data_IF_274475607373
#
_entry.id   IF_274475607373
#
_cell.length_a   1.000
_cell.length_b   1.000
_cell.length_c   1.000
_cell.angle_alpha   90.00
_cell.angle_beta   90.00
_cell.angle_gamma   90.00
#
_symmetry.space_group_name_H-M   'P 1'
#
loop_
_entity.id
_entity.type
_entity.pdbx_description
1 polymer ?
#
# COMPACT_ATOMS: atom_id res chain seq x y z
N UNK A 1 -16.24 -12.40 -11.84
CA UNK A 1 -14.67 -12.58 -12.30
C UNK A 1 -13.46 -13.15 -13.51
N UNK A 2 -13.21 -12.01 -14.11
CA UNK A 2 -12.72 -12.05 -15.34
C UNK A 2 -11.38 -13.07 -15.09
N UNK A 3 -11.47 -14.44 -15.63
CA UNK A 3 -10.07 -15.26 -15.88
C UNK A 3 -9.10 -14.56 -16.61
N UNK A 4 -8.11 -14.14 -16.20
CA UNK A 4 -6.94 -13.86 -16.75
C UNK A 4 -6.08 -14.76 -17.67
N UNK A 5 -5.93 -14.45 -18.89
CA UNK A 5 -5.72 -14.98 -19.52
C UNK A 5 -4.11 -14.79 -19.09
N UNK A 6 -3.10 -16.21 -19.61
CA UNK A 6 -1.75 -16.47 -19.53
C UNK A 6 -1.02 -14.96 -20.03
N UNK A 7 -1.17 -14.15 -21.12
CA UNK A 7 -0.63 -13.43 -21.50
C UNK A 7 -1.11 -11.91 -20.88
N UNK A 8 -2.10 -11.95 -19.46
CA UNK A 8 -2.09 -10.83 -18.96
C UNK A 8 -0.92 -10.86 -17.77
N UNK A 9 -0.72 -12.46 -17.43
CA UNK A 9 0.62 -12.86 -16.24
C UNK A 9 1.67 -12.45 -16.74
N UNK A 10 1.97 -12.67 -17.98
CA UNK A 10 3.37 -12.30 -18.95
C UNK A 10 3.07 -10.63 -18.48
N UNK A 11 2.39 -9.91 -18.82
CA UNK A 11 2.31 -8.53 -18.95
C UNK A 11 2.59 -7.85 -17.26
N UNK A 12 1.93 -8.51 -16.26
CA UNK A 12 2.15 -8.48 -15.24
C UNK A 12 3.87 -8.34 -14.70
N UNK A 13 4.01 -9.50 -14.94
CA UNK A 13 5.59 -9.43 -14.24
C UNK A 13 6.86 -8.84 -15.50
N UNK A 14 6.45 -8.30 -16.53
CA UNK A 14 7.00 -7.18 -17.07
C UNK A 14 6.88 -6.26 -16.44
N UNK A 15 5.61 -5.80 -16.09
CA UNK A 15 5.46 -4.40 -15.55
C UNK A 15 6.12 -4.44 -13.91
N UNK A 16 5.95 -5.23 -13.48
CA UNK A 16 6.91 -5.81 -11.96
C UNK A 16 8.21 -5.43 -12.43
N UNK A 17 8.83 -6.10 -12.94
CA UNK A 17 10.14 -6.48 -13.23
C UNK A 17 10.65 -4.29 -13.85
N UNK A 18 9.93 -3.46 -14.40
CA UNK A 18 10.08 -2.58 -14.70
C UNK A 18 10.15 -2.11 -13.56
N UNK A 19 8.81 -1.81 -12.46
CA UNK A 19 8.75 -1.26 -11.28
C UNK A 19 9.95 -1.48 -10.35
N UNK A 20 10.16 -3.01 -10.73
CA UNK A 20 11.22 -3.14 -8.73
C UNK A 20 12.89 -2.63 -9.38
N UNK A 21 13.18 -2.86 -11.25
CA UNK A 21 14.28 -1.96 -11.43
C UNK A 21 14.21 -0.35 -11.46
N UNK A 22 13.34 0.65 -11.80
CA UNK A 22 13.44 1.76 -11.25
C UNK A 22 13.26 2.04 -10.10
N UNK A 23 12.75 1.16 -9.09
CA UNK A 23 12.95 1.46 -7.27
C UNK A 23 14.18 1.36 -6.96
N UNK A 24 15.01 -0.27 -7.42
CA UNK A 24 16.19 -0.20 -6.93
C UNK A 24 17.12 1.12 -7.29
N UNK A 25 16.94 1.58 -8.19
CA UNK A 25 17.86 2.94 -8.51
C UNK A 25 17.57 3.73 -7.57
N UNK A 26 16.30 3.95 -7.20
CA UNK A 26 15.98 5.09 -6.70
C UNK A 26 15.75 5.11 -5.11
N UNK A 27 16.07 3.50 -4.65
CA UNK A 27 16.65 3.05 -3.36
C UNK A 27 17.79 2.88 -3.28
N UNK A 28 19.04 3.29 -3.95
CA UNK A 28 20.17 3.81 -3.85
C UNK A 28 20.64 4.92 -3.35
N UNK A 29 19.60 5.96 -3.66
CA UNK A 29 19.60 7.05 -3.38
C UNK A 29 18.88 7.56 -2.04
N UNK A 30 17.77 6.63 -1.93
CA UNK A 30 16.80 7.13 -0.48
C UNK A 30 16.68 6.33 0.65
N UNK A 31 17.73 6.49 1.89
CA UNK A 31 17.77 5.18 2.94
C UNK A 31 15.84 5.30 3.29
N UNK A 32 15.86 3.83 3.04
CA UNK A 32 14.76 3.27 3.95
C UNK A 32 14.46 3.45 5.17
N UNK A 33 14.47 4.94 5.95
CA UNK A 33 14.41 5.02 7.21
C UNK A 33 12.79 5.27 7.78
N UNK A 34 12.80 5.33 8.82
CA UNK A 34 11.68 5.53 9.76
C UNK A 34 10.44 6.69 8.73
N UNK A 35 11.11 7.50 8.76
CA UNK A 35 10.26 8.83 7.89
C UNK A 35 9.90 8.01 7.12
N UNK A 36 10.46 7.50 6.14
CA UNK A 36 10.30 7.22 4.79
C UNK A 36 8.83 5.95 5.15
N UNK A 37 8.85 5.11 5.88
CA UNK A 37 7.64 4.00 6.34
C UNK A 37 6.67 5.30 6.55
N UNK A 38 6.72 6.27 7.94
CA UNK A 38 5.74 7.16 8.23
C UNK A 38 4.98 7.76 6.66
N UNK A 39 5.80 8.08 5.56
CA UNK A 39 5.66 9.07 5.01
C UNK A 39 4.52 7.72 3.61
N UNK A 40 5.27 6.89 3.48
CA UNK A 40 4.49 6.26 2.22
C UNK A 40 3.58 5.37 2.81
N UNK A 41 3.31 5.58 4.17
CA UNK A 41 1.82 4.52 4.73
C UNK A 41 0.67 4.69 4.55
N UNK A 42 0.29 6.01 3.90
CA UNK A 42 -1.02 6.00 3.38
C UNK A 42 -1.33 6.06 2.07
N UNK A 43 -0.17 5.96 1.49
CA UNK A 43 0.45 5.94 -0.27
C UNK A 43 -0.46 4.49 -0.18
N UNK A 44 0.05 3.71 0.60
CA UNK A 44 -0.07 1.93 0.88
C UNK A 44 -1.22 1.66 1.37
N UNK A 45 -1.79 2.29 2.19
CA UNK A 45 -3.44 2.53 2.28
C UNK A 45 -4.57 2.74 1.42
N UNK A 46 -4.21 3.86 0.87
CA UNK A 46 -4.36 4.63 -0.52
C UNK A 46 -4.78 3.49 -1.58
N UNK A 47 -3.42 2.22 -1.95
CA UNK A 47 -3.50 1.17 -2.95
C UNK A 47 -4.35 -0.13 -2.80
N UNK A 48 -4.10 -0.05 -1.21
CA UNK A 48 -5.11 -1.07 -0.66
C UNK A 48 -6.88 -0.92 -1.03
N UNK A 49 -6.78 0.35 -0.49
CA UNK A 49 -8.55 1.11 -0.78
C UNK A 49 -8.96 0.62 -2.15
N UNK A 50 -8.43 1.42 -3.30
CA UNK A 50 -8.73 1.59 -4.67
C UNK A 50 -8.37 0.10 -4.97
N UNK A 51 -7.93 -0.72 -4.82
CA UNK A 51 -7.87 -1.96 -5.00
C UNK A 51 -9.43 -2.60 -4.62
N UNK A 52 -9.71 -2.58 -3.47
CA UNK A 52 -10.83 -2.96 -2.84
C UNK A 52 -12.03 -2.34 -3.79
N UNK A 53 -12.16 -1.04 -3.73
CA UNK A 53 -13.22 -0.12 -4.41
C UNK A 53 -13.50 -1.21 -5.54
N UNK A 54 -12.28 -1.05 -6.81
CA UNK A 54 -12.40 -2.00 -7.73
C UNK A 54 -12.91 -3.42 -7.61
N UNK A 55 -12.45 -4.03 -6.82
CA UNK A 55 -12.95 -5.59 -6.31
C UNK A 55 -14.60 -5.81 -6.05
N UNK A 56 -15.21 -4.65 -5.48
CA UNK A 56 -16.54 -4.50 -4.92
C UNK A 56 -17.15 -3.61 -5.98
N UNK A 57 -16.60 -3.82 -7.20
CA UNK A 57 -17.39 -3.12 -8.38
C UNK A 57 -17.63 -1.60 -8.73
N UNK A 58 -17.42 -0.56 -7.28
CA UNK A 58 -17.32 0.59 -7.21
C UNK A 58 -16.93 1.12 -8.53
N UNK A 59 -15.64 1.11 -8.60
CA UNK A 59 -14.81 1.46 -9.55
C UNK A 59 -14.73 0.25 -10.94
N UNK A 60 -15.25 0.84 -12.53
CA UNK A 60 -15.16 0.33 -13.49
C UNK A 60 -13.90 -0.51 -13.74
N UNK A 61 -13.87 -1.67 -14.31
CA UNK A 61 -12.88 -3.09 -14.53
C UNK A 61 -12.78 -2.08 -15.90
N UNK A 62 -11.43 -1.64 -16.37
CA UNK A 62 -10.93 -0.75 -17.58
C UNK A 62 -10.09 -2.15 -18.30
N UNK A 63 -10.22 -2.89 -19.24
CA UNK A 63 -9.58 -3.91 -19.72
C UNK A 63 -7.81 -3.46 -19.64
N UNK A 64 -7.37 -2.28 -20.37
CA UNK A 64 -6.12 -2.20 -19.87
C UNK A 64 -5.68 -2.09 -18.61
N UNK A 65 -6.25 -1.31 -17.58
CA UNK A 65 -5.24 -0.62 -15.99
C UNK A 65 -6.02 -2.09 -15.28
N UNK A 66 -5.52 -3.35 -15.48
CA UNK A 66 -5.89 -4.25 -14.67
C UNK A 66 -5.72 -3.88 -13.18
N UNK A 67 -6.31 -4.34 -12.36
CA UNK A 67 -6.72 -4.01 -10.90
C UNK A 67 -5.44 -3.88 -10.32
N UNK A 68 -4.75 -4.95 -10.61
CA UNK A 68 -3.30 -4.96 -9.84
C UNK A 68 -2.23 -3.90 -10.58
N UNK A 69 -1.59 -3.85 -11.71
CA UNK A 69 -0.46 -2.98 -11.99
C UNK A 69 -0.77 -1.24 -12.26
N UNK A 70 -2.00 -1.53 -12.24
CA UNK A 70 -2.50 0.03 -12.41
C UNK A 70 -3.16 0.79 -11.38
N UNK A 71 -3.11 0.16 -10.24
CA UNK A 71 -3.15 1.05 -9.19
C UNK A 71 -1.92 0.91 -8.45
N UNK A 72 -1.04 -0.05 -8.28
CA UNK A 72 0.43 0.27 -8.00
C UNK A 72 1.15 1.30 -9.07
N UNK A 73 0.27 1.91 -10.34
CA UNK A 73 1.40 2.71 -10.62
C UNK A 73 0.77 4.25 -10.40
N UNK A 74 -0.84 4.14 -10.19
CA UNK A 74 -1.33 5.26 -9.30
C UNK A 74 -0.67 5.92 -8.16
N UNK A 75 -0.53 4.73 -7.18
CA UNK A 75 -0.18 5.08 -6.02
C UNK A 75 1.31 5.43 -6.36
N UNK A 76 2.44 4.70 -6.80
CA UNK A 76 3.49 5.43 -6.93
C UNK A 76 3.57 6.49 -7.74
N UNK A 77 2.98 6.45 -8.63
CA UNK A 77 3.52 7.84 -9.29
C UNK A 77 2.94 9.32 -8.44
N UNK A 78 1.48 9.15 -7.71
CA UNK A 78 1.21 10.16 -6.79
C UNK A 78 2.22 10.01 -5.54
N UNK A 79 2.26 9.10 -5.14
CA UNK A 79 3.41 9.11 -4.05
C UNK A 79 5.03 9.79 -4.23
N UNK A 80 5.22 9.50 -5.70
CA UNK A 80 6.86 9.99 -6.28
C UNK A 80 6.30 11.87 -6.30
N UNK A 81 5.09 12.24 -6.84
CA UNK A 81 4.82 13.56 -7.02
C UNK A 81 4.81 14.20 -5.67
N UNK A 82 4.25 13.64 -5.17
CA UNK A 82 4.01 14.33 -3.45
C UNK A 82 5.18 14.41 -2.68
N UNK A 83 6.38 12.80 -2.76
CA UNK A 83 7.39 13.04 -2.24
C UNK A 83 8.61 14.44 -3.00
N UNK A 84 8.66 14.12 -4.20
CA UNK A 84 9.07 15.70 -4.66
C UNK A 84 8.73 16.89 -4.16
N UNK A 85 7.38 17.18 -4.10
CA UNK A 85 7.09 18.51 -4.05
C UNK A 85 6.95 18.72 -2.32
N UNK A 86 7.08 17.53 -1.66
CA UNK A 86 7.80 17.63 -0.09
C UNK A 86 8.91 18.27 -0.10
N UNK A 87 10.38 17.44 -0.88
CA UNK A 87 11.58 17.57 -1.31
C UNK A 87 11.84 19.38 -1.73
N UNK A 88 10.77 20.17 -2.65
CA UNK A 88 10.61 21.12 -3.22
C UNK A 88 10.55 22.44 -1.57
N UNK A 89 9.04 21.65 -1.00
CA UNK A 89 8.72 22.55 0.00
C UNK A 89 10.13 22.78 0.81
N UNK A 90 10.94 21.60 1.49
CA UNK A 90 12.14 21.36 2.43
C UNK A 90 12.40 22.58 2.46
N UNK A 91 13.18 22.56 0.74
CA UNK A 91 14.38 23.53 0.44
C UNK A 91 14.04 25.25 0.15
N UNK A 92 12.45 25.66 0.17
CA UNK A 92 11.76 26.43 0.48
C UNK A 92 11.44 27.34 1.76
N UNK A 93 10.91 26.14 2.67
CA UNK A 93 10.62 26.73 3.74
C UNK A 93 11.18 26.25 5.47
N UNK A 94 12.25 25.00 4.93
CA UNK A 94 12.47 24.18 5.89
C UNK A 94 11.55 23.46 6.80
N UNK A 95 10.69 22.98 6.36
CA UNK A 95 9.41 22.30 6.43
C UNK A 95 10.00 20.68 6.22
N UNK A 96 10.23 19.32 7.02
CA UNK A 96 10.30 18.58 6.93
C UNK A 96 10.20 17.82 5.32
N UNK A 97 10.73 17.24 4.54
CA UNK A 97 10.05 16.37 2.84
C UNK A 97 8.78 15.46 3.57
N UNK A 98 8.74 14.82 4.67
CA UNK A 98 7.82 13.92 4.55
C UNK A 98 6.38 14.21 5.39
N UNK A 99 6.26 15.53 5.43
CA UNK A 99 5.12 16.16 6.26
C UNK A 99 3.84 16.07 5.05
N UNK A 100 4.42 16.94 4.05
CA UNK A 100 3.69 16.66 3.28
C UNK A 100 2.90 15.48 2.69
N UNK A 101 3.93 14.90 1.57
CA UNK A 101 3.60 13.54 1.42
C UNK A 101 2.34 12.96 2.39
N UNK A 102 2.90 12.72 4.33
CA UNK A 102 1.50 11.91 4.74
C UNK A 102 0.51 12.62 5.47
N UNK A 103 0.58 14.36 5.15
CA UNK A 103 -0.53 14.80 5.15
C UNK A 103 -1.80 14.37 3.90
N UNK A 104 -1.05 14.74 2.70
CA UNK A 104 -2.03 14.56 1.62
C UNK A 104 -2.08 12.79 1.26
N UNK A 105 -1.25 12.53 1.36
CA UNK A 105 -1.95 10.75 1.22
C UNK A 105 -2.98 10.22 2.34
N UNK A 106 -2.81 11.12 3.34
CA UNK A 106 -3.67 10.38 4.49
C UNK A 106 -4.98 11.08 4.61
N UNK A 107 -5.05 12.54 3.87
CA UNK A 107 -6.32 12.88 3.66
C UNK A 107 -6.98 12.07 2.59
N UNK A 108 -6.02 11.52 1.15
CA UNK A 108 -6.50 11.06 -0.24
C UNK A 108 -7.14 9.12 0.61
N UNK A 109 -6.03 8.77 1.13
CA UNK A 109 -6.69 7.37 1.77
C UNK A 109 -7.89 7.35 2.75
N UNK A 110 -7.95 8.67 3.42
CA UNK A 110 -9.46 8.09 4.79
C UNK A 110 -10.52 8.74 3.72
N UNK A 111 -10.37 9.39 2.66
CA UNK A 111 -11.80 9.94 1.44
C UNK A 111 -12.10 8.52 1.24
N UNK A 112 -10.96 7.30 0.73
CA UNK A 112 -11.08 6.32 -0.32
C UNK A 112 -11.41 5.40 0.78
N UNK A 113 -11.42 5.50 2.35
CA UNK A 113 -11.31 3.89 3.33
C UNK A 113 -12.97 4.43 3.78
N UNK A 114 -13.33 5.73 3.66
CA UNK A 114 -14.75 6.20 3.82
C UNK A 114 -15.75 5.91 3.15
N UNK A 115 -15.27 6.12 2.02
CA UNK A 115 -15.87 5.37 0.26
C UNK A 115 -16.29 3.95 0.59
N UNK A 116 -15.39 3.76 1.05
CA UNK A 116 -15.55 1.78 0.97
C UNK A 116 -16.32 1.48 2.01
N UNK A 117 -16.03 2.04 3.22
CA UNK A 117 -17.38 1.55 4.28
C UNK A 117 -18.43 1.92 4.37
N UNK A 118 -19.07 3.04 3.40
CA UNK A 118 -20.02 2.71 2.96
C UNK A 118 -20.72 1.77 1.99
N UNK A 119 -20.10 1.25 1.39
CA UNK A 119 -20.21 -0.06 0.33
C UNK A 119 -20.33 -1.25 1.42
N UNK A 120 -19.66 -1.46 2.44
CA UNK A 120 -19.70 -2.98 3.45
C UNK A 120 -21.05 -3.14 4.04
N UNK A 121 -21.55 -3.97 4.19
CA UNK A 121 -22.88 -4.19 4.24
C UNK A 121 -22.66 -4.03 6.24
N UNK A 122 -21.58 -4.55 6.85
CA UNK A 122 -21.48 -3.54 8.27
C UNK A 122 -20.01 -2.29 8.30
N UNK A 123 -20.06 -1.49 8.33
CA UNK A 123 -19.05 -0.52 8.47
C UNK A 123 -17.92 -1.15 9.12
N UNK A 124 -18.31 -1.23 10.77
CA UNK A 124 -17.55 -2.04 11.63
C UNK A 124 -16.39 -3.10 10.86
N UNK A 125 -16.57 -3.73 9.91
CA UNK A 125 -15.92 -4.46 9.41
C UNK A 125 -14.71 -3.93 8.93
N UNK A 126 -14.59 -2.99 8.47
CA UNK A 126 -13.37 -2.29 8.05
C UNK A 126 -11.92 -2.13 9.07
N UNK A 127 -12.07 -2.85 10.11
CA UNK A 127 -11.55 -2.92 11.36
C UNK A 127 -10.68 -4.54 11.51
N UNK A 128 -11.48 -5.34 10.57
CA UNK A 128 -11.19 -6.53 10.73
C UNK A 128 -10.17 -7.08 10.13
N UNK A 129 -9.31 -6.47 8.81
CA UNK A 129 -8.50 -6.33 8.24
C UNK A 129 -7.20 -6.07 8.94
N UNK A 130 -7.30 -4.96 9.62
CA UNK A 130 -6.32 -4.01 10.69
C UNK A 130 -5.83 -5.03 11.70
N UNK A 131 -7.01 -5.23 12.35
CA UNK A 131 -6.74 -6.15 13.41
C UNK A 131 -6.14 -7.63 13.35
N UNK A 132 -6.29 -8.45 11.98
CA UNK A 132 -5.86 -9.51 11.54
C UNK A 132 -4.35 -9.36 11.26
N UNK A 133 -3.88 -8.21 10.54
CA UNK A 133 -2.95 -7.95 9.99
C UNK A 133 -2.07 -7.54 11.50
N UNK A 134 -2.41 -6.73 12.15
CA UNK A 134 -1.78 -6.54 13.81
C UNK A 134 -1.40 -7.76 14.33
N UNK A 135 -2.53 -8.90 14.66
CA UNK A 135 -2.31 -10.22 15.31
C UNK A 135 -1.33 -11.39 14.52
N UNK A 136 -1.45 -10.91 13.40
CA UNK A 136 0.05 -11.70 12.38
C UNK A 136 0.88 -11.37 12.43
N UNK A 137 1.64 -10.01 12.44
CA UNK A 137 2.87 -8.91 12.20
C UNK A 137 3.12 -9.12 13.62
N UNK A 138 2.49 -9.17 14.84
CA UNK A 138 2.84 -9.38 16.05
C UNK A 138 3.41 -11.01 16.44
N UNK A 139 2.38 -12.16 15.74
CA UNK A 139 3.04 -13.45 15.89
C UNK A 139 4.16 -13.66 15.30
N UNK A 140 4.49 -13.08 14.21
CA UNK A 140 5.63 -12.97 13.83
C UNK A 140 6.91 -12.50 14.35
N UNK A 141 6.50 -11.10 15.00
CA UNK A 141 7.71 -10.60 15.68
C UNK A 141 8.18 -11.37 17.07
N UNK A 142 6.81 -12.07 17.61
CA UNK A 142 7.35 -12.81 18.92
C UNK A 142 8.31 -14.02 19.11
N UNK A 143 7.33 -14.50 17.47
CA UNK A 143 8.17 -15.85 16.79
C UNK A 143 9.63 -15.54 16.36
N UNK A 144 10.22 -14.62 15.95
CA UNK A 144 11.17 -14.02 15.25
C UNK A 144 12.39 -13.29 16.90
N UNK A 145 11.95 -13.30 17.57
CA UNK A 145 12.33 -13.21 19.06
C UNK A 145 13.16 -14.40 19.68
N UNK A 146 11.68 -15.10 20.11
CA UNK A 146 11.76 -16.61 20.22
C UNK A 146 13.13 -17.31 19.63
N UNK A 147 13.65 -17.18 18.66
CA UNK A 147 14.33 -17.85 17.42
C UNK A 147 15.25 -17.34 17.01
N UNK A 148 15.48 -15.95 17.40
CA UNK A 148 16.46 -15.45 17.14
C UNK A 148 16.97 -14.75 16.11
N UNK A 149 15.38 -14.23 15.21
CA UNK A 149 15.77 -14.36 13.60
C UNK A 149 15.75 -12.74 13.58
N UNK A 150 16.52 -11.90 13.71
CA UNK A 150 16.95 -10.60 13.91
C UNK A 150 16.42 -9.94 12.26
N UNK A 151 16.11 -10.64 11.12
CA UNK A 151 15.51 -9.66 10.12
C UNK A 151 14.33 -9.37 10.49
N UNK A 152 12.92 -10.06 11.33
CA UNK A 152 11.72 -9.67 10.75
C UNK A 152 11.93 -8.99 12.71
N UNK A 153 12.95 -8.33 13.22
CA UNK A 153 12.79 -7.63 14.38
C UNK A 153 13.31 -5.77 13.90
N UNK A 154 13.54 -5.81 12.90
CA UNK A 154 13.94 -4.41 11.95
C UNK A 154 12.11 -3.75 11.81
N UNK A 155 12.14 -2.38 12.11
CA UNK A 155 10.61 -2.23 11.82
C UNK A 155 10.86 -1.31 10.30
N UNK A 156 11.69 -1.56 9.71
CA UNK A 156 11.59 -1.89 8.29
C UNK A 156 10.85 -3.06 7.94
N UNK A 157 11.11 -3.85 8.37
CA UNK A 157 10.62 -4.98 7.25
C UNK A 157 9.43 -5.69 8.26
N UNK A 158 9.09 -5.31 9.80
CA UNK A 158 7.96 -5.62 10.15
C UNK A 158 6.96 -4.61 9.16
N UNK A 159 7.42 -2.91 9.05
CA UNK A 159 6.30 -2.54 8.10
C UNK A 159 5.42 -3.19 6.70
N UNK A 160 6.84 -3.61 6.29
CA UNK A 160 6.40 -4.18 4.77
C UNK A 160 5.33 -5.48 5.03
N UNK A 161 5.91 -6.26 6.00
CA UNK A 161 4.99 -7.47 6.67
C UNK A 161 3.77 -7.14 6.73
N UNK A 162 3.42 -6.68 7.13
CA UNK A 162 2.62 -5.50 8.18
C UNK A 162 1.14 -4.59 6.92
N UNK A 163 2.05 -4.56 6.16
CA UNK A 163 1.46 -3.92 4.50
C UNK A 163 1.09 -4.69 3.82
N UNK A 164 1.87 -5.85 3.32
CA UNK A 164 1.43 -7.15 2.95
C UNK A 164 -0.03 -7.72 3.25
N UNK A 165 0.48 -8.25 4.57
CA UNK A 165 -0.36 -8.74 5.65
C UNK A 165 -2.04 -8.17 5.81
N UNK A 166 -1.87 -6.63 5.80
CA UNK A 166 -3.14 -5.95 5.47
C UNK A 166 -3.81 -6.19 3.90
N UNK A 167 -3.06 -5.89 3.20
CA UNK A 167 -3.53 -6.24 2.08
C UNK A 167 -4.29 -7.30 1.80
N UNK A 168 -3.42 -8.43 2.14
CA UNK A 168 -4.37 -10.12 1.61
C UNK A 168 -5.96 -10.17 2.88
N UNK A 169 -5.34 -9.45 3.95
CA UNK A 169 -6.62 -9.55 4.98
C UNK A 169 -7.58 -8.81 4.68
N UNK A 170 -7.23 -7.65 3.52
CA UNK A 170 -8.41 -6.41 3.14
C UNK A 170 -8.91 -7.17 2.16
N UNK A 171 -8.39 -7.97 1.26
CA UNK A 171 -9.40 -8.81 0.20
C UNK A 171 -9.84 -9.85 0.50
N UNK A 172 -9.80 -10.74 1.56
CA UNK A 172 -10.64 -11.78 1.83
C UNK A 172 -12.34 -10.93 2.61
N UNK A 173 -11.79 -9.51 3.32
CA UNK A 173 -13.17 -8.86 3.89
C UNK A 173 -13.79 -8.49 2.10
N UNK A 174 -13.47 -7.81 1.66
CA UNK A 174 -13.78 -7.70 0.38
C UNK A 174 -14.56 -8.52 -0.70
N UNK A 175 -14.42 -9.97 -0.76
CA UNK A 175 -14.85 -11.09 -1.38
C UNK A 175 -16.39 -11.77 -0.49
N UNK A 176 -15.92 -11.82 0.75
CA UNK A 176 -16.75 -12.20 1.48
C UNK A 176 -18.09 -11.82 1.64
N UNK A 177 -18.03 -9.82 1.85
CA UNK A 177 -18.98 -9.20 2.69
C UNK A 177 -19.44 -7.66 1.94
N UNK A 178 -19.36 -8.21 0.12
CA UNK A 178 -19.88 -7.51 -0.40
C UNK A 178 -21.08 -7.50 -1.11
#
# INVERSE_FOLDING_TARGET
MGMYSIQDYFVYILILFAIIFIFLKIFERIRLDRRFLILISPYVVMGISIRLLVDVGRIEFNQLYSVTPGVYIVTIVLGLIFISLGFLIQRLTGIDYWILPFISGSIISLFLVYQLSSYLINPGWISYPVLLAIFITLAIYAISILFKIEIFQKTSNLGIIFAHLLDGSATSLALDNY
#
